data_IF_816289427768
#
_entry.id   IF_816289427768
#
_cell.length_a   1.000
_cell.length_b   1.000
_cell.length_c   1.000
_cell.angle_alpha   90.00
_cell.angle_beta   90.00
_cell.angle_gamma   90.00
#
_symmetry.space_group_name_H-M   'P 1'
#
loop_
_entity.id
_entity.type
_entity.pdbx_description
1 polymer ?
#
# COMPACT_ATOMS: atom_id res chain seq x y z
N UNK A 1 19.23 -6.90 -5.81
CA UNK A 1 18.10 -7.47 -4.38
C UNK A 1 19.05 -8.64 -3.78
N UNK A 2 19.20 -9.27 -4.58
CA UNK A 2 19.71 -10.71 -4.30
C UNK A 2 20.68 -11.05 -2.38
N UNK A 3 21.78 -9.85 -2.84
CA UNK A 3 23.09 -10.08 -1.28
C UNK A 3 22.35 -9.07 -0.45
N UNK A 4 21.07 -8.91 -0.33
CA UNK A 4 20.37 -8.18 0.65
C UNK A 4 19.01 -8.69 0.63
N UNK A 5 18.61 -9.42 0.66
CA UNK A 5 17.51 -10.18 0.66
C UNK A 5 17.72 -10.97 1.93
N UNK A 6 16.34 -10.41 3.05
CA UNK A 6 16.36 -11.48 4.04
C UNK A 6 14.74 -12.28 4.46
N UNK A 7 14.49 -13.37 3.90
CA UNK A 7 13.18 -13.59 4.02
C UNK A 7 12.02 -13.95 5.36
N UNK A 8 12.38 -13.04 6.43
CA UNK A 8 12.10 -12.34 7.27
C UNK A 8 11.40 -10.88 7.17
N UNK A 9 11.74 -10.37 5.96
CA UNK A 9 11.22 -8.90 5.44
C UNK A 9 9.71 -9.38 5.44
N UNK A 10 9.01 -10.53 5.19
CA UNK A 10 7.70 -10.62 5.13
C UNK A 10 7.05 -10.81 6.15
N UNK A 11 7.72 -11.18 7.13
CA UNK A 11 6.96 -11.12 8.74
C UNK A 11 6.81 -9.81 9.46
N UNK A 12 7.20 -8.56 8.88
CA UNK A 12 7.55 -7.31 9.07
C UNK A 12 6.54 -6.40 8.43
N UNK A 13 5.40 -6.36 8.48
CA UNK A 13 4.94 -5.31 7.51
C UNK A 13 4.86 -4.14 7.00
N UNK A 14 5.82 -3.19 8.03
CA UNK A 14 6.14 -1.80 7.96
C UNK A 14 7.62 -2.20 7.06
N UNK A 15 8.47 -3.18 6.80
CA UNK A 15 9.07 -3.34 5.88
C UNK A 15 8.82 -3.83 4.59
N UNK A 16 7.95 -4.63 4.43
CA UNK A 16 7.35 -5.64 2.89
C UNK A 16 6.54 -4.59 2.07
N UNK A 17 5.67 -3.74 3.10
CA UNK A 17 5.30 -2.49 2.19
C UNK A 17 5.81 -1.76 1.55
N UNK A 18 6.99 -1.21 1.68
CA UNK A 18 7.78 -0.59 1.54
C UNK A 18 8.52 -0.93 0.07
N UNK A 19 8.74 -2.60 0.07
CA UNK A 19 9.07 -2.95 -0.62
C UNK A 19 8.50 -3.47 -2.13
N UNK A 20 7.51 -4.08 -1.55
CA UNK A 20 5.98 -3.91 -2.54
C UNK A 20 5.80 -2.74 -3.42
N UNK A 21 5.74 -1.41 -2.57
CA UNK A 21 5.28 -0.18 -3.31
C UNK A 21 6.49 0.11 -3.96
N UNK A 22 7.88 0.14 -4.09
CA UNK A 22 8.72 0.21 -4.63
C UNK A 22 8.23 -0.63 -6.13
N UNK A 23 8.56 -1.96 -5.89
CA UNK A 23 8.05 -3.13 -6.17
C UNK A 23 7.23 -3.33 -8.05
N UNK A 24 5.96 -1.77 -7.15
CA UNK A 24 4.86 -1.26 -7.96
C UNK A 24 5.32 -0.18 -8.70
N UNK A 25 6.00 0.76 -7.88
CA UNK A 25 6.16 1.85 -8.53
C UNK A 25 7.24 1.43 -9.93
N UNK A 26 8.39 0.43 -10.01
CA UNK A 26 8.92 0.28 -10.87
C UNK A 26 7.83 -0.32 -11.84
N UNK A 27 6.78 -1.19 -12.00
CA UNK A 27 5.88 -1.81 -12.57
C UNK A 27 5.48 -0.58 -13.27
N UNK A 28 4.79 0.39 -12.64
CA UNK A 28 4.26 2.06 -12.84
C UNK A 28 5.13 2.73 -13.96
N UNK A 29 6.46 2.65 -14.05
CA UNK A 29 7.16 2.88 -14.73
C UNK A 29 7.23 2.14 -16.17
N UNK A 30 7.64 0.60 -15.89
CA UNK A 30 7.57 -0.22 -17.05
C UNK A 30 5.91 -0.16 -17.90
N UNK A 31 4.87 0.00 -17.07
CA UNK A 31 3.50 0.29 -17.64
C UNK A 31 3.51 1.61 -18.89
N UNK A 32 3.50 2.48 -18.24
CA UNK A 32 3.90 3.57 -19.17
C UNK A 32 4.92 3.66 -20.24
N UNK A 33 5.87 3.12 -19.83
CA UNK A 33 7.03 2.71 -21.27
C UNK A 33 5.97 1.86 -22.11
N UNK A 34 5.48 0.93 -21.73
CA UNK A 34 4.69 -0.10 -22.69
C UNK A 34 3.58 0.50 -23.04
N UNK A 35 2.76 1.54 -22.83
CA UNK A 35 1.26 2.20 -23.20
C UNK A 35 1.95 3.02 -24.53
N UNK A 36 3.37 3.53 -24.48
CA UNK A 36 3.76 4.12 -25.60
C UNK A 36 3.54 3.09 -26.49
N UNK A 37 4.09 2.16 -26.80
CA UNK A 37 4.23 0.81 -27.69
C UNK A 37 3.00 -0.19 -28.11
N UNK A 38 2.07 -0.04 -26.84
CA UNK A 38 0.62 -0.53 -26.70
C UNK A 38 0.18 0.09 -26.51
N UNK A 39 -1.07 0.33 -27.07
CA UNK A 39 -2.79 1.20 -26.16
C UNK A 39 -2.72 0.65 -25.13
N UNK A 40 -2.53 0.67 -24.02
CA UNK A 40 -3.24 0.28 -22.99
C UNK A 40 -4.42 0.29 -22.43
N UNK A 41 -5.36 -0.33 -21.81
CA UNK A 41 -6.85 0.11 -20.91
C UNK A 41 -6.82 1.81 -20.05
N UNK A 42 -7.63 2.62 -20.99
CA UNK A 42 -7.59 3.85 -20.46
C UNK A 42 -7.50 3.73 -18.89
N UNK A 43 -6.25 5.19 -18.95
CA UNK A 43 -5.56 5.08 -16.99
C UNK A 43 -4.90 3.83 -16.75
N UNK A 44 -4.59 2.86 -17.48
CA UNK A 44 -4.27 2.04 -16.17
C UNK A 44 -2.35 2.77 -15.72
N UNK A 45 -1.99 2.87 -16.63
CA UNK A 45 -0.47 3.67 -16.23
C UNK A 45 -0.78 4.52 -15.07
N UNK A 46 -1.18 5.56 -14.83
CA UNK A 46 -1.63 6.50 -14.30
C UNK A 46 -2.00 6.00 -13.13
N UNK A 47 -3.17 4.95 -12.83
CA UNK A 47 -3.72 4.19 -11.34
C UNK A 47 -2.51 3.60 -11.05
N UNK A 48 -1.16 2.72 -11.67
CA UNK A 48 -0.28 2.18 -11.15
C UNK A 48 0.25 2.79 -10.56
N UNK A 49 0.63 4.13 -10.80
CA UNK A 49 1.57 5.28 -9.76
C UNK A 49 0.94 5.62 -8.61
N UNK A 50 -0.23 6.25 -8.99
CA UNK A 50 -1.81 6.55 -7.77
C UNK A 50 -1.58 5.34 -6.54
N UNK A 51 -1.62 4.08 -6.85
CA UNK A 51 -1.91 2.49 -6.18
C UNK A 51 -0.47 2.24 -5.68
N UNK A 52 0.31 2.18 -5.97
CA UNK A 52 1.91 2.31 -5.24
C UNK A 52 2.41 3.72 -4.28
N UNK A 53 2.13 4.64 -4.96
CA UNK A 53 2.33 5.66 -4.14
C UNK A 53 1.18 6.09 -2.54
N UNK A 54 -0.23 5.40 -3.10
CA UNK A 54 -1.28 4.86 -1.86
C UNK A 54 -0.14 3.82 -0.68
N UNK A 55 0.74 2.94 -1.06
CA UNK A 55 1.29 1.74 -0.51
C UNK A 55 1.93 2.67 0.23
N UNK A 56 2.87 3.32 -0.39
CA UNK A 56 4.39 3.84 0.10
C UNK A 56 3.78 4.82 0.94
N UNK A 57 3.02 5.47 0.88
CA UNK A 57 2.39 6.31 1.82
C UNK A 57 2.22 6.33 3.41
N UNK A 58 0.89 4.68 2.78
CA UNK A 58 0.30 4.02 4.15
C UNK A 58 1.91 3.57 4.93
N UNK A 59 2.75 2.77 4.50
CA UNK A 59 4.06 2.24 4.81
C UNK A 59 4.80 3.15 5.48
N UNK A 60 4.88 4.28 4.95
CA UNK A 60 5.41 5.07 5.55
C UNK A 60 4.83 6.04 6.84
N UNK A 61 3.63 6.44 6.86
CA UNK A 61 2.97 7.13 7.58
C UNK A 61 2.44 5.91 8.96
N UNK A 62 2.64 4.92 8.69
CA UNK A 62 2.44 3.71 10.14
C UNK A 62 3.51 3.70 10.63
N UNK A 63 4.76 3.46 10.11
CA UNK A 63 5.88 3.63 10.78
C UNK A 63 6.16 5.18 11.36
N UNK A 64 6.15 6.46 10.59
CA UNK A 64 6.52 7.37 11.60
C UNK A 64 5.44 7.31 12.52
N UNK A 65 4.35 7.56 12.41
CA UNK A 65 3.19 7.21 13.51
C UNK A 65 3.33 6.83 15.11
N UNK A 66 3.84 5.57 15.08
CA UNK A 66 4.33 4.93 15.81
C UNK A 66 5.55 5.20 16.42
N UNK A 67 6.34 6.22 15.66
CA UNK A 67 7.71 6.70 16.30
C UNK A 67 7.24 8.10 17.10
N UNK A 68 6.66 9.06 16.24
CA UNK A 68 6.12 10.52 17.02
C UNK A 68 4.95 9.84 18.32
N UNK A 69 4.37 8.80 18.30
CA UNK A 69 3.71 8.23 19.70
C UNK A 69 4.00 7.32 20.64
N UNK A 70 5.86 7.41 20.78
CA UNK A 70 6.09 6.95 21.20
C UNK A 70 5.95 5.39 21.37
N UNK A 71 5.30 4.71 20.70
CA UNK A 71 4.73 3.54 20.67
C UNK A 71 6.51 2.40 19.61
N UNK A 72 6.01 1.27 20.15
CA UNK A 72 7.37 0.46 19.39
C UNK A 72 6.46 -0.29 17.80
N UNK A 73 8.44 0.63 16.97
CA UNK A 73 7.81 0.09 15.30
C UNK A 73 7.86 -1.29 14.95
N UNK A 74 8.72 -1.97 15.85
CA UNK A 74 8.86 -3.20 15.63
C UNK A 74 7.56 -4.04 16.40
N UNK A 75 6.76 -4.03 16.62
CA UNK A 75 5.00 -4.31 17.16
C UNK A 75 4.40 -3.13 16.76
N UNK A 76 3.69 -3.31 15.34
CA UNK A 76 2.95 -2.08 14.52
C UNK A 76 1.43 -3.14 14.99
N UNK A 77 0.18 -2.48 14.97
CA UNK A 77 -1.00 -3.32 15.00
C UNK A 77 -0.89 -4.62 14.53
N UNK A 78 -1.62 -5.42 14.48
CA UNK A 78 -2.00 -6.46 13.82
C UNK A 78 -2.60 -6.51 12.48
N UNK A 79 -3.93 -5.92 12.31
CA UNK A 79 -4.30 -5.06 11.41
C UNK A 79 -3.56 -4.56 10.39
N UNK A 80 -2.29 -4.48 10.54
CA UNK A 80 -1.32 -3.35 9.50
C UNK A 80 -1.50 -4.42 8.14
N UNK A 81 -0.68 -5.56 8.48
CA UNK A 81 -0.60 -6.12 7.43
C UNK A 81 -1.86 -6.37 6.42
N UNK A 82 -3.25 -6.93 7.03
CA UNK A 82 -4.62 -6.51 6.20
C UNK A 82 -4.78 -5.75 5.46
N UNK A 83 -4.32 -4.40 5.89
CA UNK A 83 -4.80 -2.99 5.45
C UNK A 83 -3.72 -3.25 4.12
N UNK A 84 -2.07 -3.51 4.67
CA UNK A 84 -1.30 -3.66 3.17
C UNK A 84 -1.97 -4.46 2.32
N UNK A 85 -2.03 -5.79 2.39
CA UNK A 85 -2.75 -6.42 1.67
C UNK A 85 -3.92 -6.36 0.64
N UNK A 86 -4.97 -5.29 1.18
CA UNK A 86 -5.86 -4.72 0.85
C UNK A 86 -5.53 -4.09 0.17
N UNK A 87 -4.64 -3.29 -0.40
CA UNK A 87 -4.34 -2.13 -1.37
C UNK A 87 -3.34 -3.13 -2.30
N UNK A 88 -2.52 -4.19 -1.69
CA UNK A 88 -2.08 -5.17 -3.27
C UNK A 88 -2.42 -5.31 -4.00
N UNK A 89 -3.97 -6.21 -3.33
CA UNK A 89 -5.31 -7.10 -3.73
C UNK A 89 -6.00 -5.62 -4.50
N UNK A 90 -6.27 -4.29 -4.24
CA UNK A 90 -6.67 -3.44 -4.72
C UNK A 90 -6.31 -3.13 -6.00
N UNK A 91 -4.81 -3.31 -6.10
CA UNK A 91 -3.85 -2.61 -7.01
C UNK A 91 -3.87 -3.91 -8.41
N UNK A 92 -3.49 -5.43 -7.59
CA UNK A 92 -3.87 -6.14 -8.91
C UNK A 92 -5.60 -6.31 -9.95
N UNK A 93 -6.66 -6.06 -9.08
CA UNK A 93 -7.74 -5.47 -9.65
C UNK A 93 -7.79 -4.66 -10.33
N UNK A 94 -7.25 -3.47 -10.10
CA UNK A 94 -7.34 -1.94 -10.66
C UNK A 94 -6.29 -2.24 -12.01
N UNK A 95 -5.60 -3.11 -11.83
CA UNK A 95 -4.35 -2.92 -13.07
C UNK A 95 -4.26 -4.19 -13.66
N UNK A 96 -3.64 -5.05 -13.21
CA UNK A 96 -3.65 -6.36 -13.97
C UNK A 96 -4.95 -7.16 -14.40
N UNK A 97 -5.94 -7.10 -13.48
CA UNK A 97 -7.14 -8.01 -14.15
C UNK A 97 -7.59 -7.01 -15.32
N UNK A 98 -7.30 -5.75 -15.33
CA UNK A 98 -8.18 -4.93 -16.16
C UNK A 98 -7.39 -5.55 -17.65
N UNK A 99 -6.42 -5.17 -17.47
CA UNK A 99 -4.97 -5.58 -18.02
C UNK A 99 -5.34 -6.83 -19.07
N UNK A 100 -5.85 -7.91 -18.41
CA UNK A 100 -6.19 -9.34 -18.65
C UNK A 100 -7.32 -9.44 -19.20
N UNK A 101 -8.63 -8.70 -18.21
CA UNK A 101 -9.30 -9.29 -18.47
C UNK A 101 -10.35 -7.90 -18.64
N UNK A 102 -10.32 -7.13 -19.87
CA UNK A 102 -11.54 -6.48 -19.54
C UNK A 102 -12.77 -6.03 -20.03
N UNK A 103 -13.36 -7.55 -20.42
CA UNK A 103 -14.70 -7.83 -20.16
C UNK A 103 -15.53 -7.49 -18.81
N UNK A 104 -14.87 -7.80 -17.58
CA UNK A 104 -15.01 -7.28 -16.46
C UNK A 104 -15.07 -6.13 -15.46
N UNK A 105 -14.29 -5.32 -16.50
CA UNK A 105 -13.76 -3.75 -16.05
C UNK A 105 -14.87 -2.90 -15.15
N UNK A 106 -15.75 -3.05 -15.12
CA UNK A 106 -16.46 -2.13 -14.01
C UNK A 106 -16.39 -2.79 -12.42
N UNK A 107 -16.38 -4.62 -12.85
CA UNK A 107 -16.65 -4.85 -11.50
C UNK A 107 -15.08 -5.29 -10.98
N UNK A 108 -14.14 -5.38 -11.33
CA UNK A 108 -12.86 -4.91 -10.93
C UNK A 108 -12.24 -3.23 -10.79
N UNK A 109 -13.14 -2.43 -11.05
CA UNK A 109 -13.23 -1.11 -10.66
C UNK A 109 -13.78 -1.17 -9.52
N UNK A 110 -14.72 -1.58 -9.09
CA UNK A 110 -15.71 -1.49 -8.09
C UNK A 110 -15.11 -2.05 -6.58
N UNK A 111 -14.34 -3.40 -6.84
CA UNK A 111 -13.84 -4.27 -5.90
C UNK A 111 -12.25 -3.55 -5.49
N UNK A 112 -11.49 -3.00 -6.11
CA UNK A 112 -10.91 -1.82 -6.18
C UNK A 112 -10.69 -1.10 -5.25
N UNK A 113 -11.96 -0.29 -5.61
CA UNK A 113 -12.37 1.17 -4.97
C UNK A 113 -12.74 0.38 -3.34
N UNK A 114 -13.39 -0.61 -3.50
CA UNK A 114 -14.11 -0.82 -1.95
C UNK A 114 -12.94 -1.28 -1.39
N UNK A 115 -11.88 -2.15 -1.51
CA UNK A 115 -10.23 -2.33 -0.95
C UNK A 115 -10.01 -1.65 -0.40
N UNK A 116 -9.67 -0.16 -1.56
CA UNK A 116 -9.38 0.68 -1.28
C UNK A 116 -9.52 1.71 0.28
N UNK A 117 -11.12 1.94 -0.12
CA UNK A 117 -11.54 3.00 1.22
C UNK A 117 -11.74 2.32 2.46
N UNK A 118 -11.75 0.66 2.05
CA UNK A 118 -11.67 0.27 3.53
C UNK A 118 -10.38 0.10 4.36
N UNK A 119 -9.33 0.21 3.21
CA UNK A 119 -7.67 -0.17 3.85
C UNK A 119 -7.93 1.08 4.44
N UNK A 120 -7.95 2.14 3.61
CA UNK A 120 -7.25 4.22 3.94
C UNK A 120 -8.63 4.04 5.30
N UNK A 121 -9.65 3.85 5.72
CA UNK A 121 -10.43 3.97 6.30
C UNK A 121 -9.93 3.28 7.85
N UNK A 122 -9.24 2.19 7.78
CA UNK A 122 -8.78 0.56 8.73
C UNK A 122 -7.52 1.70 9.36
N UNK A 123 -7.11 2.22 8.53
CA UNK A 123 -5.73 3.02 8.93
C UNK A 123 -6.08 4.26 9.34
N UNK A 124 -7.11 5.02 9.01
CA UNK A 124 -7.28 5.89 9.77
C UNK A 124 -8.10 5.93 11.15
N UNK A 125 -8.85 4.88 11.20
CA UNK A 125 -9.79 4.51 12.62
C UNK A 125 -8.75 4.12 13.47
N UNK A 126 -7.87 3.10 12.95
CA UNK A 126 -6.56 2.45 13.80
C UNK A 126 -5.40 3.65 14.45
N UNK A 127 -4.97 4.35 13.52
CA UNK A 127 -3.71 5.33 14.06
C UNK A 127 -4.23 6.76 14.27
N UNK A 128 -5.40 7.19 14.07
CA UNK A 128 -5.98 8.19 14.92
C UNK A 128 -6.29 8.34 16.15
N UNK A 129 -6.87 7.32 16.61
CA UNK A 129 -6.91 6.91 17.81
C UNK A 129 -5.38 7.32 19.00
N UNK A 130 -4.35 6.45 18.26
CA UNK A 130 -2.78 7.13 18.43
C UNK A 130 -2.57 8.28 19.09
N UNK A 131 -2.90 9.31 18.35
CA UNK A 131 -2.77 10.63 18.76
C UNK A 131 -3.93 11.62 19.69
N UNK A 132 -4.90 10.86 19.84
CA UNK A 132 -5.52 11.26 20.26
C UNK A 132 -4.87 10.58 22.11
N UNK A 133 -4.49 9.61 22.36
CA UNK A 133 -3.88 9.16 23.55
C UNK A 133 -2.71 9.66 23.78
N UNK A 134 -2.51 9.89 24.51
CA UNK A 134 -0.79 10.17 25.93
C UNK A 134 0.18 9.40 24.98
N UNK A 135 1.63 9.78 24.87
CA UNK A 135 2.62 8.98 24.64
C UNK A 135 2.87 8.36 25.81
N UNK A 136 3.17 6.82 25.14
CA UNK A 136 3.38 6.06 26.54
C UNK A 136 4.76 5.85 26.70
N UNK A 137 5.56 6.94 25.56
CA UNK A 137 7.15 7.17 26.82
C UNK A 137 7.13 8.70 27.99
N UNK A 138 5.74 8.93 27.93
CA UNK A 138 5.68 9.83 28.76
C UNK A 138 6.68 11.24 28.44
N UNK A 139 7.40 11.23 27.45
CA UNK A 139 7.79 12.72 26.85
C UNK A 139 6.46 13.17 26.37
N UNK A 140 6.87 14.90 26.02
CA UNK A 140 6.02 15.65 25.61
C UNK A 140 6.21 15.36 23.58
N UNK A 141 4.58 15.45 23.87
CA UNK A 141 3.73 14.94 22.57
C UNK A 141 2.53 14.14 22.39
#
# INVERSE_FOLDING_TARGET
MFYWYDSEIWNKPLLWGLYVAYGMINLAFLLTLINHFITLPINVAIHSFAMAIGLITLSMMSRISLGHTGRNVFVPPKALGAIFSMLVVAFIFRIIAVIFWNEYYQQFIIISQALWIIAFGLFVFIYSKMFFQKRVDGLFG
#
